data_IF_347246800308
#
_entry.id   IF_347246800308
#
_cell.length_a   1.000
_cell.length_b   1.000
_cell.length_c   1.000
_cell.angle_alpha   90.00
_cell.angle_beta   90.00
_cell.angle_gamma   90.00
#
_symmetry.space_group_name_H-M   'P 1'
#
loop_
_entity.id
_entity.type
_entity.pdbx_description
1 polymer ?
#
# COMPACT_ATOMS: atom_id res chain seq x y z
N UNK A 1 17.55 4.90 -5.80
CA UNK A 1 15.56 4.31 -5.54
C UNK A 1 16.17 2.95 -5.14
N UNK A 2 15.39 2.59 -4.68
CA UNK A 2 15.47 1.22 -4.06
C UNK A 2 14.44 0.08 -4.50
N UNK A 3 13.36 0.86 -5.44
CA UNK A 3 12.26 0.12 -6.14
C UNK A 3 13.06 0.11 -8.02
N UNK A 4 13.15 -0.58 -9.22
CA UNK A 4 12.85 -0.27 -10.14
C UNK A 4 11.61 0.83 -10.84
N UNK A 5 11.63 1.52 -11.44
CA UNK A 5 11.02 3.02 -11.99
C UNK A 5 9.39 1.95 -12.30
N UNK A 6 9.78 0.67 -12.81
CA UNK A 6 8.47 0.58 -12.91
C UNK A 6 7.36 -0.49 -11.98
N UNK A 7 8.17 -0.49 -10.62
CA UNK A 7 7.57 -1.14 -9.60
C UNK A 7 7.17 -0.12 -8.70
N UNK A 8 7.24 1.33 -8.73
CA UNK A 8 6.92 2.69 -8.25
C UNK A 8 5.57 3.05 -8.45
N UNK A 9 5.81 2.78 -9.69
CA UNK A 9 4.24 3.26 -10.45
C UNK A 9 2.97 1.60 -10.49
N UNK A 10 3.96 0.70 -10.13
CA UNK A 10 2.87 -0.52 -9.54
C UNK A 10 2.05 -0.07 -8.38
N UNK A 11 2.95 0.65 -7.23
CA UNK A 11 2.81 0.46 -5.85
C UNK A 11 2.22 1.92 -6.20
N UNK A 12 2.67 3.22 -6.50
CA UNK A 12 1.63 4.78 -6.44
C UNK A 12 0.68 4.12 -7.21
N UNK A 13 0.32 3.42 -8.57
CA UNK A 13 -1.04 3.05 -8.90
C UNK A 13 -1.98 2.91 -8.46
N UNK A 14 -1.30 2.07 -7.51
CA UNK A 14 -2.69 0.99 -6.81
C UNK A 14 -3.04 1.02 -5.81
N UNK A 15 -1.79 1.95 -4.83
CA UNK A 15 -2.39 2.35 -3.53
C UNK A 15 -3.37 3.55 -4.19
N UNK A 16 -3.03 4.72 -5.03
CA UNK A 16 -4.16 5.67 -5.32
C UNK A 16 -5.27 4.70 -5.97
N UNK A 17 -5.57 4.32 -6.45
CA UNK A 17 -6.31 3.60 -7.10
C UNK A 17 -7.30 2.81 -5.83
N UNK A 18 -6.92 2.33 -4.73
CA UNK A 18 -7.46 1.98 -3.85
C UNK A 18 -8.16 2.89 -3.25
N UNK A 19 -7.24 4.24 -3.03
CA UNK A 19 -7.77 5.35 -2.60
C UNK A 19 -9.07 6.23 -3.04
N UNK A 20 -8.59 6.33 -4.23
CA UNK A 20 -10.44 6.74 -5.45
C UNK A 20 -10.93 5.68 -5.07
N UNK A 21 -10.72 4.81 -5.39
CA UNK A 21 -12.45 3.45 -4.94
C UNK A 21 -13.12 3.53 -3.36
N UNK A 22 -12.27 3.47 -2.67
CA UNK A 22 -12.32 3.98 -1.14
C UNK A 22 -13.70 5.34 -1.01
N UNK A 23 -12.86 6.22 -1.76
CA UNK A 23 -13.57 7.71 -1.00
C UNK A 23 -15.17 7.71 -2.37
N UNK A 24 -14.93 6.60 -3.60
CA UNK A 24 -16.25 6.80 -4.17
C UNK A 24 -17.18 5.75 -3.61
N UNK A 25 -16.71 4.91 -3.08
CA UNK A 25 -17.83 3.63 -1.86
C UNK A 25 -18.57 4.35 -0.81
N UNK A 26 -17.34 5.33 -0.50
CA UNK A 26 -17.90 6.29 0.84
C UNK A 26 -19.12 7.14 0.76
N UNK A 27 -19.26 7.17 -0.68
CA UNK A 27 -19.98 8.69 -0.79
C UNK A 27 -19.57 9.98 -0.38
N UNK A 28 -18.42 10.17 -0.32
CA UNK A 28 -17.67 11.31 0.58
C UNK A 28 -17.49 12.56 -0.51
N UNK A 29 -18.20 13.30 -0.75
CA UNK A 29 -17.81 14.55 -1.60
C UNK A 29 -16.81 15.10 -1.27
N UNK A 30 -16.17 15.85 0.00
CA UNK A 30 -15.18 16.33 0.53
C UNK A 30 -14.07 15.24 0.62
N UNK A 31 -13.82 14.21 -0.01
CA UNK A 31 -13.13 13.54 0.39
C UNK A 31 -11.61 13.17 0.00
N UNK A 32 -10.47 13.61 0.98
CA UNK A 32 -9.11 13.72 0.30
C UNK A 32 -8.01 12.72 0.34
N UNK A 33 -6.92 12.22 0.13
CA UNK A 33 -6.25 11.52 -0.65
C UNK A 33 -5.05 12.25 -0.83
N UNK A 34 -3.74 11.92 0.46
CA UNK A 34 -2.52 12.65 0.97
C UNK A 34 -1.72 11.25 0.55
N UNK A 35 -0.62 11.35 -0.53
CA UNK A 35 -0.43 10.66 -1.13
C UNK A 35 1.53 11.37 -0.26
N UNK A 36 2.30 10.35 -0.22
CA UNK A 36 3.66 10.74 0.05
C UNK A 36 4.89 10.28 -0.11
N UNK A 37 6.07 10.65 -0.29
CA UNK A 37 6.86 9.84 -0.99
C UNK A 37 8.12 10.45 -0.31
N UNK A 38 8.81 9.81 0.81
CA UNK A 38 10.28 9.78 0.79
C UNK A 38 10.97 9.33 0.53
N UNK A 39 12.22 9.66 0.13
CA UNK A 39 13.42 9.10 -0.40
C UNK A 39 14.70 10.14 0.05
N UNK A 40 15.64 9.34 0.68
CA UNK A 40 16.99 9.45 0.84
C UNK A 40 17.87 8.08 0.83
N UNK A 41 19.23 8.31 0.66
CA UNK A 41 19.92 7.29 0.94
C UNK A 41 19.70 5.96 1.77
N UNK A 42 19.35 4.88 1.07
CA UNK A 42 19.17 3.47 1.85
C UNK A 42 17.54 3.93 2.67
N UNK A 43 16.62 4.71 2.17
CA UNK A 43 15.61 4.39 2.61
C UNK A 43 14.40 5.30 1.80
N UNK A 44 13.64 4.33 1.62
CA UNK A 44 12.27 4.77 0.42
C UNK A 44 10.99 4.45 1.65
N UNK A 45 10.21 5.80 1.23
CA UNK A 45 8.93 5.39 1.68
C UNK A 45 8.20 6.37 1.34
N UNK A 46 6.56 5.45 1.11
CA UNK A 46 5.48 5.64 0.46
C UNK A 46 4.21 5.42 1.29
N UNK A 47 3.40 5.95 1.23
CA UNK A 47 2.68 6.61 2.26
C UNK A 47 1.34 7.38 1.46
N UNK A 48 0.49 6.34 1.23
CA UNK A 48 -1.07 6.64 0.95
C UNK A 48 -2.49 6.87 1.85
N UNK A 49 -2.57 8.14 2.16
CA UNK A 49 -4.17 8.21 3.19
C UNK A 49 -5.30 8.64 2.37
N UNK A 50 -6.04 8.33 3.00
CA UNK A 50 -7.65 8.53 2.42
C UNK A 50 -8.61 8.96 3.60
N UNK A 51 -9.45 9.70 3.25
CA UNK A 51 -10.23 9.94 4.13
C UNK A 51 -12.07 9.18 4.04
N UNK A 52 -12.16 7.88 3.66
CA UNK A 52 -12.96 6.95 3.35
C UNK A 52 -13.26 6.44 4.75
N UNK A 53 -14.23 5.34 4.24
CA UNK A 53 -14.73 4.54 5.68
C UNK A 53 -14.19 3.81 6.61
N UNK A 54 -12.46 3.88 6.36
CA UNK A 54 -11.76 2.71 7.11
C UNK A 54 -11.54 1.47 6.71
N UNK A 55 -11.32 0.90 7.04
CA UNK A 55 -11.59 -0.65 6.67
C UNK A 55 -11.76 -1.64 8.24
N UNK A 56 -12.31 -2.27 8.41
CA UNK A 56 -13.19 -3.23 8.88
C UNK A 56 -12.00 -4.18 9.56
N UNK A 57 -11.70 -3.92 10.80
CA UNK A 57 -10.76 -4.42 11.55
C UNK A 57 -10.73 -6.30 11.14
N UNK A 58 -11.73 -6.74 10.86
CA UNK A 58 -11.91 -8.37 10.44
C UNK A 58 -11.34 -8.60 9.16
N UNK A 59 -11.20 -7.59 8.46
CA UNK A 59 -10.35 -7.81 6.89
C UNK A 59 -8.94 -7.84 6.58
N UNK A 60 -8.48 -6.78 8.23
CA UNK A 60 -7.13 -6.46 8.21
C UNK A 60 -5.86 -7.41 7.47
N UNK A 61 -6.90 -8.62 8.17
CA UNK A 61 -5.14 -10.37 7.80
C UNK A 61 -5.26 -10.41 6.09
N UNK A 62 -6.39 -10.35 6.13
CA UNK A 62 -6.59 -10.43 4.18
C UNK A 62 -7.08 -9.28 3.66
N UNK A 63 -6.29 -8.29 3.81
CA UNK A 63 -6.07 -7.35 2.26
C UNK A 63 -5.46 -7.07 1.58
N UNK A 64 -4.48 -7.86 1.73
CA UNK A 64 -3.32 -8.05 0.61
C UNK A 64 -3.15 -9.46 0.18
N UNK A 65 -4.23 -10.62 0.35
CA UNK A 65 -4.60 -11.56 0.10
C UNK A 65 -4.94 -11.36 -1.68
N UNK A 66 -4.62 -12.12 -2.75
CA UNK A 66 -4.98 -11.61 -3.99
C UNK A 66 -6.39 -12.54 -4.20
N UNK A 67 -7.15 -11.58 -4.56
CA UNK A 67 -8.47 -12.06 -4.92
C UNK A 67 -9.75 -11.67 -4.06
N UNK A 68 -8.94 -10.99 -2.57
CA UNK A 68 -9.97 -10.40 -1.34
C UNK A 68 -9.97 -8.98 -1.57
N UNK A 69 -11.77 -8.65 -1.80
CA UNK A 69 -11.90 -7.31 -1.77
C UNK A 69 -13.07 -7.37 -1.63
N UNK A 70 -13.30 -6.00 -0.87
CA UNK A 70 -14.81 -4.93 -0.38
C UNK A 70 -15.46 -4.22 -1.14
N UNK A 71 -15.11 -4.30 -2.26
CA UNK A 71 -15.22 -3.47 -3.35
C UNK A 71 -15.47 -3.87 -4.50
N UNK A 72 -15.68 -5.43 -4.86
CA UNK A 72 -15.99 -5.86 -5.96
C UNK A 72 -15.04 -6.96 -6.29
N UNK A 73 -15.42 -7.55 -7.59
CA UNK A 73 -14.55 -8.56 -8.35
C UNK A 73 -13.74 -7.93 -8.08
N UNK A 74 -13.27 -6.74 -8.97
CA UNK A 74 -12.12 -6.60 -9.51
C UNK A 74 -11.08 -5.53 -9.14
N UNK A 75 -10.90 -5.79 -7.89
CA UNK A 75 -10.42 -4.66 -6.66
C UNK A 75 -9.69 -5.59 -5.99
N UNK A 76 -9.16 -7.17 -6.25
CA UNK A 76 -8.47 -7.86 -5.17
C UNK A 76 -7.05 -8.26 -5.28
N UNK A 77 -6.09 -6.98 -6.54
CA UNK A 77 -5.03 -7.92 -6.65
C UNK A 77 -4.42 -6.64 -6.84
N UNK A 78 -4.59 -4.95 -6.42
CA UNK A 78 -4.19 -3.81 -6.14
C UNK A 78 -3.15 -4.26 -5.05
N UNK A 79 -3.37 -4.53 -3.67
CA UNK A 79 -2.92 -4.42 -2.81
C UNK A 79 -1.82 -5.39 -2.38
N UNK A 80 -2.40 -6.96 -3.06
CA UNK A 80 -2.04 -7.80 -3.03
C UNK A 80 -0.41 -7.92 -4.24
N UNK A 81 -0.19 -6.70 -5.05
CA UNK A 81 0.49 -6.37 -5.61
C UNK A 81 1.62 -5.77 -4.95
N UNK A 82 1.10 -4.63 -4.20
CA UNK A 82 2.06 -3.94 -3.28
C UNK A 82 2.56 -4.70 -2.39
N UNK A 83 1.80 -5.60 -2.04
CA UNK A 83 2.79 -6.07 -1.28
C UNK A 83 3.61 -7.40 -1.37
N UNK A 84 3.43 -7.76 -3.00
CA UNK A 84 4.44 -8.69 -3.91
C UNK A 84 5.93 -8.29 -3.74
N UNK A 85 6.02 -6.49 -4.20
CA UNK A 85 6.85 -5.75 -4.36
C UNK A 85 7.48 -5.51 -2.98
N UNK A 86 7.08 -4.89 -1.89
CA UNK A 86 7.89 -5.25 -0.38
C UNK A 86 8.39 -6.04 -0.26
N UNK A 87 7.82 -7.53 -0.27
CA UNK A 87 8.23 -8.74 -0.04
C UNK A 87 9.22 -9.24 -0.81
N UNK A 88 9.84 -8.53 -2.21
CA UNK A 88 10.77 -8.61 -3.25
C UNK A 88 12.05 -7.67 -2.28
N UNK A 89 11.42 -7.05 -1.58
CA UNK A 89 12.99 -5.89 -1.28
C UNK A 89 13.02 -6.24 0.44
N UNK A 90 11.91 -7.27 0.67
CA UNK A 90 12.40 -7.16 1.91
C UNK A 90 12.06 -6.18 3.28
N UNK A 91 11.15 -5.79 2.25
CA UNK A 91 10.22 -3.90 2.83
C UNK A 91 9.43 -4.55 4.12
N UNK A 92 8.62 -3.65 4.36
CA UNK A 92 7.59 -3.30 4.89
C UNK A 92 6.36 -2.79 4.55
N UNK A 93 4.80 -3.10 5.20
CA UNK A 93 3.56 -2.98 4.53
C UNK A 93 3.12 -2.76 5.94
N UNK A 94 2.85 -1.55 5.90
CA UNK A 94 1.91 -1.14 7.34
C UNK A 94 0.72 -0.52 6.86
N UNK A 95 -0.54 -0.73 7.68
CA UNK A 95 -2.06 -0.43 7.48
C UNK A 95 -2.20 0.60 8.78
N UNK A 96 -2.79 1.65 8.74
CA UNK A 96 -3.48 2.49 10.09
C UNK A 96 -5.05 2.54 9.82
N UNK A 97 -5.44 2.37 10.33
CA UNK A 97 -6.90 2.60 9.97
C UNK A 97 -8.05 2.97 11.29
N UNK A 98 -8.96 3.71 10.79
CA UNK A 98 -10.04 3.83 12.25
C UNK A 98 -11.37 3.85 11.38
N UNK A 99 -12.52 3.22 11.99
CA UNK A 99 -13.62 2.81 10.79
C UNK A 99 -14.58 4.41 11.06
N UNK A 100 -14.64 5.08 10.25
CA UNK A 100 -15.59 5.99 10.01
C UNK A 100 -14.39 7.06 9.56
N UNK A 101 -13.16 7.05 9.62
CA UNK A 101 -12.36 7.84 9.43
C UNK A 101 -11.10 8.45 8.27
N UNK A 102 -11.09 6.57 7.89
CA UNK A 102 -10.26 6.61 6.89
C UNK A 102 -8.89 5.51 6.88
N UNK A 103 -7.87 5.73 5.82
CA UNK A 103 -7.12 4.31 6.10
C UNK A 103 -5.43 5.12 5.76
N UNK A 104 -4.72 4.17 6.38
CA UNK A 104 -3.24 5.18 5.51
C UNK A 104 -1.93 3.68 5.28
N UNK A 105 -1.61 3.69 4.10
CA UNK A 105 -0.81 2.35 3.73
C UNK A 105 -0.04 2.94 3.75
N UNK A 106 1.59 2.36 4.07
CA UNK A 106 2.76 3.06 3.96
C UNK A 106 3.67 1.77 3.78
N UNK A 107 4.12 2.07 2.85
CA UNK A 107 5.16 0.99 2.33
C UNK A 107 6.87 1.22 2.50
N UNK A 108 7.32 1.13 3.43
CA UNK A 108 8.96 1.38 3.64
C UNK A 108 9.69 0.08 3.23
N UNK A 109 11.26 0.66 2.66
CA UNK A 109 12.04 -0.20 2.00
C UNK A 109 13.40 0.23 2.78
N UNK A 110 14.22 -0.39 3.13
CA UNK A 110 15.55 0.29 3.68
C UNK A 110 16.81 -0.46 2.76
N UNK A 111 17.98 -0.20 2.24
CA UNK A 111 18.83 -0.89 1.76
C UNK A 111 19.58 -2.13 2.74
N UNK A 112 19.74 -2.25 4.37
CA UNK A 112 20.13 -2.95 4.51
C UNK A 112 19.46 -4.48 5.10
N UNK A 113 17.88 -4.00 4.35
CA UNK A 113 16.77 -5.22 4.76
C UNK A 113 16.97 -5.51 2.71
N UNK A 114 17.34 -4.57 2.13
CA UNK A 114 17.55 -5.35 0.74
C UNK A 114 18.35 -6.29 0.58
N UNK A 115 19.70 -5.30 1.29
CA UNK A 115 21.16 -6.12 1.13
C UNK A 115 21.17 -7.51 2.15
N UNK A 116 20.29 -7.62 3.11
CA UNK A 116 20.37 -8.90 3.45
C UNK A 116 19.83 -10.11 2.81
N UNK A 117 18.58 -9.50 2.15
CA UNK A 117 17.96 -10.30 1.57
C UNK A 117 18.50 -11.30 0.23
N UNK A 118 19.20 -10.16 -0.07
CA UNK A 118 20.38 -10.43 -1.00
C UNK A 118 21.03 -11.33 -0.66
N UNK A 119 21.52 -11.22 0.28
CA UNK A 119 22.99 -12.45 0.76
C UNK A 119 22.19 -13.82 1.22
N UNK A 120 20.85 -13.03 1.88
CA UNK A 120 19.90 -14.99 2.20
C UNK A 120 20.02 -15.65 0.44
N UNK A 121 19.86 -14.88 -0.23
CA UNK A 121 19.52 -16.21 -1.59
C UNK A 121 20.76 -16.51 -2.66
N UNK A 122 21.85 -15.65 -1.76
CA UNK A 122 23.70 -16.20 -2.58
C UNK A 122 23.93 -17.60 -1.72
#
# INVERSE_FOLDING_TARGET
LLMEPGEYVTVIGNLLENAIEELKESGEKNGEIHLGVFAKPGVNVISCEDSGRGIDPAMLDRIFIRGVSTKGKNHGTGLYLVKQVADKYGGEVSVETEPGEGSCFTITLTASQSAERRKGVE
#
